data_IF_861620177180
#
_entry.id   IF_861620177180
#
_cell.length_a   1.000
_cell.length_b   1.000
_cell.length_c   1.000
_cell.angle_alpha   90.00
_cell.angle_beta   90.00
_cell.angle_gamma   90.00
#
_symmetry.space_group_name_H-M   'P 1'
#
loop_
_entity.id
_entity.type
_entity.pdbx_description
1 polymer ?
#
# COMPACT_ATOMS: atom_id res chain seq x y z
N UNK A 1 -10.18 -3.45 -2.62
CA UNK A 1 -8.78 -3.94 -2.40
C UNK A 1 -8.65 -5.73 -2.75
N UNK A 2 -7.93 -6.01 -3.41
CA UNK A 2 -7.93 -7.67 -3.80
C UNK A 2 -8.85 -8.37 -3.31
N UNK A 3 -9.46 -9.53 -2.90
CA UNK A 3 -9.69 -10.25 -2.07
C UNK A 3 -8.37 -11.00 -1.51
N UNK A 4 -7.56 -11.19 -1.87
CA UNK A 4 -6.37 -12.10 -1.14
C UNK A 4 -5.10 -11.15 -1.10
N UNK A 5 -5.08 -9.79 -0.35
CA UNK A 5 -4.48 -9.12 -0.40
C UNK A 5 -3.54 -9.28 1.79
N UNK A 6 -2.26 -9.78 1.96
CA UNK A 6 -1.77 -9.65 2.87
C UNK A 6 -1.05 -8.54 3.20
N UNK A 7 -1.25 -8.29 4.72
CA UNK A 7 -0.41 -7.08 5.43
C UNK A 7 0.68 -7.80 5.96
N UNK A 8 2.39 -7.07 4.95
CA UNK A 8 3.25 -7.72 5.69
C UNK A 8 4.10 -6.88 6.73
N UNK A 9 4.10 -5.37 6.79
CA UNK A 9 4.47 -4.84 7.90
C UNK A 9 3.39 -3.48 7.82
N UNK A 10 4.01 -2.73 8.46
CA UNK A 10 3.41 -1.33 9.24
C UNK A 10 4.34 -0.66 9.46
N UNK A 11 4.39 0.72 9.91
CA UNK A 11 5.07 1.34 10.52
C UNK A 11 4.62 2.74 10.82
N UNK A 12 4.60 3.54 11.57
CA UNK A 12 4.57 4.73 12.25
C UNK A 12 5.38 5.78 11.19
N UNK A 13 4.91 6.75 10.64
CA UNK A 13 5.80 7.73 9.63
C UNK A 13 5.40 8.93 9.14
N UNK A 14 5.58 10.02 10.04
CA UNK A 14 5.41 11.35 9.46
C UNK A 14 4.00 11.47 9.59
N UNK A 15 3.49 11.08 11.06
CA UNK A 15 2.21 11.17 11.64
C UNK A 15 0.81 9.99 10.46
N UNK A 16 1.26 9.37 9.81
CA UNK A 16 0.90 8.39 9.19
C UNK A 16 1.57 7.31 9.20
N UNK A 17 0.79 6.10 8.59
CA UNK A 17 1.16 4.87 7.85
C UNK A 17 1.66 4.49 7.21
N UNK A 18 3.03 3.55 6.92
CA UNK A 18 3.34 3.25 6.16
C UNK A 18 3.11 1.74 6.03
N UNK A 19 2.56 0.91 4.86
CA UNK A 19 2.41 -0.06 5.03
C UNK A 19 3.07 -0.96 3.80
N UNK A 20 3.36 -2.47 4.16
CA UNK A 20 3.73 -3.38 2.95
C UNK A 20 2.77 -4.29 3.30
N UNK A 21 2.27 -4.63 1.36
CA UNK A 21 0.95 -5.61 1.39
C UNK A 21 1.93 -6.81 0.57
N UNK A 22 1.40 -8.20 0.46
CA UNK A 22 1.56 -9.23 -0.89
C UNK A 22 0.14 -9.25 -1.08
N UNK A 23 -0.27 -9.72 -2.80
CA UNK A 23 -0.66 -9.92 -3.27
C UNK A 23 -0.33 -11.34 -4.28
N UNK A 24 -1.39 -12.25 -4.57
CA UNK A 24 -1.28 -12.56 -6.07
C UNK A 24 -1.40 -11.98 -7.05
N UNK A 25 -1.05 -11.67 -8.50
CA UNK A 25 -0.85 -10.59 -9.17
C UNK A 25 -1.48 -11.56 -10.40
N UNK A 26 -2.48 -11.28 -10.93
CA UNK A 26 -2.89 -12.00 -12.01
C UNK A 26 -2.09 -11.72 -13.32
N UNK A 27 -2.14 -10.28 -13.37
CA UNK A 27 -1.35 -10.11 -14.79
C UNK A 27 0.02 -10.58 -14.64
N UNK A 28 0.53 -10.55 -13.30
CA UNK A 28 2.11 -11.06 -13.50
C UNK A 28 2.50 -11.92 -13.49
N UNK A 29 1.33 -13.40 -12.65
CA UNK A 29 1.00 -14.64 -12.69
C UNK A 29 2.32 -15.13 -11.08
N UNK A 30 2.30 -13.64 -10.31
CA UNK A 30 2.86 -14.56 -9.03
C UNK A 30 2.59 -13.64 -8.20
N UNK A 31 3.07 -13.45 -6.87
CA UNK A 31 3.03 -13.11 -5.55
C UNK A 31 3.81 -11.85 -5.78
N UNK A 32 3.16 -10.82 -5.58
CA UNK A 32 4.02 -8.97 -5.95
C UNK A 32 3.77 -8.41 -4.34
N UNK A 33 4.41 -7.65 -3.59
CA UNK A 33 4.67 -6.95 -2.66
C UNK A 33 4.84 -5.74 -3.25
N UNK A 34 4.04 -4.72 -2.66
CA UNK A 34 4.05 -3.15 -3.07
C UNK A 34 4.18 -2.50 -1.67
N UNK A 35 3.88 -1.00 -1.57
CA UNK A 35 4.42 -0.55 -0.61
C UNK A 35 3.24 0.67 -0.48
N UNK A 36 2.39 1.05 0.57
CA UNK A 36 1.58 2.29 0.45
C UNK A 36 1.64 3.40 2.13
N UNK A 37 1.90 4.63 1.35
CA UNK A 37 1.90 6.02 2.56
C UNK A 37 0.72 6.23 2.97
N UNK A 38 -0.18 6.45 3.77
CA UNK A 38 -1.21 6.55 4.01
C UNK A 38 -0.93 8.07 5.08
N UNK A 39 -1.71 8.95 4.50
CA UNK A 39 -1.17 10.16 4.95
C UNK A 39 -2.53 10.33 6.40
N UNK A 40 -1.94 11.40 7.49
CA UNK A 40 -2.81 11.61 8.31
C UNK A 40 -4.37 11.98 8.10
N UNK A 41 -4.21 13.01 6.97
CA UNK A 41 -5.76 13.22 6.61
C UNK A 41 -6.58 12.67 5.68
N UNK A 42 -5.99 10.84 5.28
CA UNK A 42 -7.28 9.91 4.95
C UNK A 42 -8.61 9.49 6.15
N UNK A 43 -7.63 9.83 7.48
CA UNK A 43 -8.55 9.73 8.06
C UNK A 43 -9.87 10.19 8.10
N UNK A 44 -9.97 12.05 8.11
CA UNK A 44 -10.76 12.54 7.44
C UNK A 44 -11.68 13.17 6.59
N UNK A 45 -10.93 12.54 5.11
CA UNK A 45 -11.21 12.49 3.48
C UNK A 45 -10.24 11.77 3.01
N UNK A 46 -10.78 11.40 1.72
CA UNK A 46 -10.32 10.67 0.69
C UNK A 46 -9.09 11.72 0.01
N UNK A 47 -7.92 10.24 -0.12
CA UNK A 47 -6.52 11.66 -0.26
C UNK A 47 -6.41 10.80 -1.84
N UNK A 48 -5.67 12.41 -2.77
CA UNK A 48 -5.39 12.01 -3.78
C UNK A 48 -3.97 11.02 -4.20
N UNK A 49 -3.73 9.84 -5.12
CA UNK A 49 -3.05 9.09 -4.88
C UNK A 49 -2.06 9.46 -6.14
N UNK A 50 -0.28 9.18 -5.98
CA UNK A 50 0.36 8.91 -6.70
C UNK A 50 1.08 7.68 -6.30
N UNK A 51 1.14 6.95 -7.84
CA UNK A 51 1.98 5.98 -7.77
C UNK A 51 3.84 6.29 -8.39
N UNK A 52 4.09 5.78 -7.12
CA UNK A 52 6.14 5.94 -7.34
C UNK A 52 6.63 4.59 -8.47
N UNK A 53 6.79 4.70 -9.09
CA UNK A 53 7.86 4.18 -10.08
C UNK A 53 9.24 3.58 -9.71
N UNK A 54 9.46 2.66 -9.02
CA UNK A 54 11.18 2.25 -8.61
C UNK A 54 11.66 1.85 -10.05
N UNK A 55 13.08 2.61 -10.22
CA UNK A 55 14.37 1.79 -11.11
C UNK A 55 14.21 0.48 -11.40
#
# INVERSE_FOLDING_TARGET
MPKHTKLVSTAKSHGGAQHVYSHFSTSCSCEMTFAIFVPPQARERRCPVVWYLSG
#
